data_IF_443389980277
#
_entry.id   IF_443389980277
#
_cell.length_a   1.000
_cell.length_b   1.000
_cell.length_c   1.000
_cell.angle_alpha   90.00
_cell.angle_beta   90.00
_cell.angle_gamma   90.00
#
_symmetry.space_group_name_H-M   'P 1'
#
loop_
_entity.id
_entity.type
_entity.pdbx_description
1 polymer ?
#
# COMPACT_ATOMS: atom_id res chain seq x y z
N UNK A 1 5.30 9.01 -8.78
CA UNK A 1 3.85 9.50 -8.16
C UNK A 1 3.36 8.31 -7.94
N UNK A 2 2.19 8.01 -6.91
CA UNK A 2 1.57 6.66 -6.72
C UNK A 2 0.17 6.02 -7.96
N UNK A 3 0.87 5.13 -7.87
CA UNK A 3 -0.76 4.82 -9.27
C UNK A 3 -1.61 4.00 -8.28
N UNK A 4 -2.38 3.86 -8.42
CA UNK A 4 -4.06 3.05 -7.62
C UNK A 4 -4.44 2.36 -8.63
N UNK A 5 -4.25 0.66 -8.14
CA UNK A 5 -4.90 -0.29 -8.52
C UNK A 5 -6.28 -0.91 -8.04
N UNK A 6 -7.36 -0.62 -8.66
CA UNK A 6 -8.33 -0.77 -7.64
C UNK A 6 -8.79 -2.41 -8.09
N UNK A 7 -8.81 -2.74 -7.75
CA UNK A 7 -9.61 -4.22 -7.23
C UNK A 7 -10.88 -4.69 -7.00
N UNK A 8 -12.01 -4.45 -7.75
CA UNK A 8 -13.40 -4.55 -7.58
C UNK A 8 -13.47 -5.58 -7.24
N UNK A 9 -13.01 -7.21 -7.04
CA UNK A 9 -13.53 -8.30 -7.08
C UNK A 9 -12.84 -8.62 -5.46
N UNK A 10 -12.01 -7.80 -5.12
CA UNK A 10 -11.66 -8.22 -3.76
C UNK A 10 -12.21 -8.19 -2.56
N UNK A 11 -13.25 -7.57 -2.58
CA UNK A 11 -14.66 -7.47 -1.94
C UNK A 11 -13.60 -6.32 -0.59
N UNK A 12 -13.35 -5.53 -0.87
CA UNK A 12 -12.25 -4.59 -0.06
C UNK A 12 -12.63 -3.32 -0.35
N UNK A 13 -13.42 -2.61 0.30
CA UNK A 13 -13.98 -1.21 -0.32
C UNK A 13 -12.89 -0.37 -0.64
N UNK A 14 -13.33 0.28 -1.50
CA UNK A 14 -12.51 1.02 -2.50
C UNK A 14 -11.48 1.89 -2.29
N UNK A 15 -12.07 3.02 -1.20
CA UNK A 15 -11.63 3.67 -0.31
C UNK A 15 -10.23 3.37 0.88
N UNK A 16 -10.74 1.92 1.19
CA UNK A 16 -9.27 1.33 1.82
C UNK A 16 -8.30 0.81 0.65
N UNK A 17 -8.99 0.38 -0.18
CA UNK A 17 -7.92 0.42 -1.21
C UNK A 17 -6.76 1.23 -1.78
N UNK A 18 -7.16 2.46 -1.38
CA UNK A 18 -6.64 3.15 -1.75
C UNK A 18 -5.59 4.19 -0.91
N UNK A 19 -6.18 4.01 0.28
CA UNK A 19 -5.53 4.03 2.03
C UNK A 19 -4.43 3.03 1.92
N UNK A 20 -4.72 2.15 1.53
CA UNK A 20 -3.59 0.51 2.32
C UNK A 20 -2.51 1.03 0.65
N UNK A 21 -2.75 1.12 -0.43
CA UNK A 21 -1.45 1.36 -1.58
C UNK A 21 -0.72 2.54 -1.13
N UNK A 22 -1.38 3.93 -0.41
CA UNK A 22 -0.62 4.84 -0.14
C UNK A 22 0.16 5.03 0.91
N UNK A 23 -0.34 3.65 2.02
CA UNK A 23 0.16 3.57 3.31
C UNK A 23 1.58 2.59 2.87
N UNK A 24 1.42 1.57 1.62
CA UNK A 24 2.48 1.23 1.41
C UNK A 24 3.52 1.20 0.28
N UNK A 25 2.78 2.90 -0.27
CA UNK A 25 4.20 3.42 -0.88
C UNK A 25 4.86 4.28 -0.21
N UNK A 26 4.70 4.55 1.05
CA UNK A 26 5.16 5.71 2.01
C UNK A 26 6.34 4.39 2.75
N UNK A 27 6.13 3.50 2.95
CA UNK A 27 6.64 2.13 3.68
C UNK A 27 7.69 2.51 2.68
N UNK A 28 7.43 2.14 1.73
CA UNK A 28 8.50 1.59 0.47
C UNK A 28 9.08 2.67 0.06
N UNK A 29 9.23 3.66 0.56
CA UNK A 29 9.65 5.11 0.45
C UNK A 29 9.62 5.62 -1.17
N UNK A 30 8.64 4.96 -1.65
CA UNK A 30 7.84 5.47 -3.19
C UNK A 30 7.10 7.00 -3.14
N UNK A 31 6.66 7.41 -1.93
CA UNK A 31 6.10 8.27 -1.37
C UNK A 31 7.07 9.27 -0.63
N UNK A 32 7.22 10.14 -0.35
CA UNK A 32 8.35 10.78 0.77
C UNK A 32 7.23 12.51 1.07
N UNK A 33 8.05 12.85 2.24
CA UNK A 33 7.32 13.73 2.65
C UNK A 33 7.43 15.24 1.94
N UNK A 34 6.18 15.83 1.61
CA UNK A 34 6.70 16.92 -0.21
C UNK A 34 5.59 16.23 -0.62
N UNK A 35 6.13 14.99 -1.45
CA UNK A 35 5.50 14.79 -2.71
C UNK A 35 4.18 14.69 -2.41
N UNK A 36 3.57 15.39 -3.50
CA UNK A 36 1.84 15.54 -4.36
C UNK A 36 1.55 14.64 -4.28
N UNK A 37 0.46 13.90 -4.02
CA UNK A 37 -0.62 12.86 -4.43
C UNK A 37 -1.34 12.97 -5.38
N UNK A 38 -1.88 12.47 -6.36
CA UNK A 38 -3.01 12.25 -7.58
C UNK A 38 -4.03 13.36 -6.90
N UNK A 39 -4.39 13.78 -7.70
CA UNK A 39 -5.62 14.54 -7.32
C UNK A 39 -6.50 13.78 -7.74
N UNK A 40 -8.12 14.11 -6.92
CA UNK A 40 -9.06 13.13 -7.04
C UNK A 40 -9.71 13.15 -8.35
N UNK A 41 -9.65 13.98 -9.56
CA UNK A 41 -9.48 14.18 -10.99
C UNK A 41 -8.67 13.13 -11.61
N UNK A 42 -7.40 13.03 -11.50
CA UNK A 42 -6.59 12.74 -11.66
C UNK A 42 -7.04 10.41 -11.62
N UNK A 43 -6.91 10.71 -10.11
CA UNK A 43 -7.26 9.41 -9.55
C UNK A 43 -8.71 8.75 -10.35
N UNK A 44 -9.60 9.47 -10.66
CA UNK A 44 -10.93 9.39 -11.33
C UNK A 44 -10.67 8.75 -12.78
N UNK A 45 -10.08 9.20 -13.25
CA UNK A 45 -9.41 9.37 -15.18
C UNK A 45 -8.70 8.10 -15.18
N UNK A 46 -7.74 7.86 -14.06
CA UNK A 46 -6.94 6.34 -14.52
C UNK A 46 -7.76 5.16 -13.73
N UNK A 47 -8.75 5.33 -12.86
CA UNK A 47 -9.29 4.22 -12.05
C UNK A 47 -10.86 4.00 -12.29
N UNK A 48 -11.21 5.17 -13.02
CA UNK A 48 -12.99 5.50 -13.10
C UNK A 48 -13.75 5.04 -11.27
N UNK A 49 -13.15 5.32 -10.82
CA UNK A 49 -13.42 5.38 -9.31
C UNK A 49 -14.13 6.85 -9.04
N UNK A 50 -15.18 6.74 -8.40
CA UNK A 50 -15.99 8.10 -7.55
C UNK A 50 -15.11 9.13 -6.77
N UNK A 51 -15.04 10.67 -7.71
CA UNK A 51 -15.06 11.15 -6.73
C UNK A 51 -14.56 11.58 -5.02
N UNK A 52 -16.19 10.95 -4.73
CA UNK A 52 -15.76 11.02 -3.29
C UNK A 52 -15.36 10.43 -2.46
N UNK A 53 -14.94 8.91 -3.36
CA UNK A 53 -14.21 7.68 -3.10
C UNK A 53 -13.10 8.18 -2.47
N UNK A 54 -12.31 8.67 -3.20
CA UNK A 54 -10.95 9.29 -3.78
C UNK A 54 -10.95 10.50 -2.25
N UNK A 55 -11.41 11.19 -2.29
CA UNK A 55 -12.19 12.39 -0.75
C UNK A 55 -12.11 11.54 0.08
N UNK A 56 -12.30 10.47 0.47
CA UNK A 56 -12.83 10.12 1.51
C UNK A 56 -11.49 9.23 2.43
N UNK A 57 -10.66 8.47 1.07
CA UNK A 57 -9.44 7.92 1.47
C UNK A 57 -8.62 9.38 1.87
N UNK A 58 -8.76 10.22 1.05
CA UNK A 58 -7.65 11.26 1.40
C UNK A 58 -7.47 11.92 3.00
N UNK A 59 -8.92 12.13 3.44
CA UNK A 59 -9.20 12.54 4.81
C UNK A 59 -8.98 11.39 5.62
N UNK A 60 -9.06 10.28 5.33
CA UNK A 60 -8.25 9.35 6.24
C UNK A 60 -7.37 9.11 6.54
N UNK A 61 -6.53 9.47 5.52
CA UNK A 61 -4.87 9.74 5.37
C UNK A 61 -4.15 10.36 6.43
N UNK A 62 -5.40 12.22 5.77
CA UNK A 62 -5.05 13.07 6.93
C UNK A 62 -5.57 13.43 8.01
N UNK A 63 -6.43 12.77 8.63
CA UNK A 63 -6.60 12.27 10.04
C UNK A 63 -5.87 11.22 10.66
N UNK A 64 -5.19 10.91 9.76
CA UNK A 64 -3.71 9.63 10.62
C UNK A 64 -2.33 10.73 10.57
N UNK A 65 -2.22 11.87 9.69
CA UNK A 65 -1.74 12.33 10.19
C UNK A 65 -0.54 12.42 9.44
N UNK A 66 -0.64 11.61 8.00
CA UNK A 66 -0.19 11.04 6.77
C UNK A 66 0.32 12.04 5.70
N UNK A 67 -1.09 12.81 5.40
CA UNK A 67 -0.67 13.74 4.42
C UNK A 67 -1.41 15.32 4.60
N UNK A 68 -1.49 15.95 4.29
CA UNK A 68 -1.72 17.30 4.40
C UNK A 68 -2.81 18.32 3.08
N UNK A 69 -3.59 18.42 3.41
CA UNK A 69 -4.33 19.39 1.75
C UNK A 69 -3.88 20.54 2.37
N UNK A 70 -3.47 20.87 1.01
CA UNK A 70 -2.99 22.59 0.88
C UNK A 70 -3.95 23.01 0.03
N UNK A 71 -4.75 24.22 0.34
CA UNK A 71 -5.99 24.91 -0.35
C UNK A 71 -5.25 25.44 -1.51
N UNK A 72 -6.09 25.15 -2.69
CA UNK A 72 -5.43 25.33 -4.11
C UNK A 72 -4.44 24.91 -4.69
N UNK A 73 -3.78 23.95 -3.80
CA UNK A 73 -2.26 23.65 -4.32
C UNK A 73 -2.53 21.80 -4.28
N UNK A 74 -3.17 21.27 -3.54
CA UNK A 74 -3.09 20.14 -3.50
C UNK A 74 -3.20 19.10 -2.46
N UNK A 75 -2.76 17.98 -2.54
CA UNK A 75 -2.47 17.10 -1.32
C UNK A 75 -1.27 16.65 -1.19
N UNK A 76 -0.48 16.78 -0.12
CA UNK A 76 1.14 16.85 -0.09
C UNK A 76 1.33 15.24 1.49
N UNK A 77 2.17 14.75 1.07
CA UNK A 77 2.72 13.56 2.02
C UNK A 77 3.61 14.75 2.85
N UNK A 78 3.30 14.07 4.32
CA UNK A 78 3.39 14.79 5.64
C UNK A 78 4.30 14.43 5.93
N UNK A 79 4.21 12.89 6.63
CA UNK A 79 4.65 11.95 7.46
C UNK A 79 5.45 10.80 6.35
N UNK A 80 6.78 10.35 6.60
CA UNK A 80 6.89 8.89 6.23
C UNK A 80 6.21 7.83 7.20
N UNK A 81 6.27 6.63 6.79
CA UNK A 81 5.96 5.17 7.31
C UNK A 81 7.17 4.53 7.36
N UNK A 82 8.18 5.02 6.40
CA UNK A 82 9.61 3.84 6.32
C UNK A 82 10.66 3.81 6.85
N UNK A 83 10.24 2.17 6.79
CA UNK A 83 11.23 1.32 7.59
C UNK A 83 11.63 0.42 6.80
N UNK A 84 10.96 0.29 6.00
CA UNK A 84 10.98 -0.94 5.15
C UNK A 84 12.49 -1.00 4.15
N UNK A 85 12.84 -2.33 4.25
CA UNK A 85 14.39 -2.11 3.55
C UNK A 85 14.33 -1.43 2.23
N UNK A 86 15.47 -0.86 1.37
CA UNK A 86 15.70 -0.55 -0.06
C UNK A 86 15.44 -1.41 -0.83
N UNK A 87 14.94 -1.20 -2.19
CA UNK A 87 14.31 -1.65 -3.29
C UNK A 87 15.65 -2.87 -3.46
N UNK A 88 17.14 -2.30 -3.27
CA UNK A 88 18.31 -3.05 -3.69
C UNK A 88 18.37 -4.37 -2.16
N UNK A 89 17.63 -4.10 -0.99
CA UNK A 89 17.95 -4.95 -0.20
C UNK A 89 18.22 -6.57 -0.63
N UNK A 90 18.65 -7.48 0.34
CA UNK A 90 18.59 -8.97 -0.33
C UNK A 90 17.03 -9.13 0.28
N UNK A 91 16.88 -8.50 1.31
CA UNK A 91 15.07 -8.98 1.54
C UNK A 91 14.40 -8.99 0.48
N UNK A 92 14.69 -7.89 -0.27
CA UNK A 92 13.68 -7.61 -1.46
C UNK A 92 14.06 -8.51 -2.76
N UNK A 93 15.27 -8.39 -3.18
CA UNK A 93 15.86 -9.34 -3.82
C UNK A 93 15.31 -10.86 -3.48
N UNK A 94 15.34 -11.38 -2.30
CA UNK A 94 15.25 -13.14 -1.87
C UNK A 94 13.24 -13.12 -2.52
N UNK A 95 12.42 -11.81 -1.64
CA UNK A 95 11.32 -12.03 -2.55
C UNK A 95 10.76 -11.78 -3.52
N UNK A 96 11.73 -11.35 -4.58
CA UNK A 96 11.67 -10.98 -5.73
C UNK A 96 12.06 -12.49 -6.30
N UNK A 97 12.85 -13.30 -5.95
CA UNK A 97 13.02 -14.45 -6.64
C UNK A 97 12.17 -15.79 -6.09
N UNK A 98 11.31 -15.42 -5.40
CA UNK A 98 10.18 -16.34 -4.27
C UNK A 98 9.12 -16.10 -5.54
N UNK A 99 9.01 -15.34 -5.72
CA UNK A 99 7.60 -14.76 -6.49
C UNK A 99 7.63 -15.06 -8.28
N UNK A 100 9.20 -15.07 -8.29
CA UNK A 100 9.15 -15.81 -9.55
C UNK A 100 9.35 -17.61 -9.34
N UNK A 101 9.82 -17.85 -8.58
CA UNK A 101 9.73 -19.35 -8.26
C UNK A 101 8.10 -19.87 -7.93
N UNK A 102 7.42 -18.92 -7.24
CA UNK A 102 6.06 -19.74 -6.90
C UNK A 102 5.31 -19.62 -8.27
N UNK A 103 5.38 -18.23 -9.13
CA UNK A 103 4.67 -18.12 -10.17
C UNK A 103 5.21 -19.19 -11.67
N UNK A 104 6.32 -19.84 -11.73
CA UNK A 104 7.05 -20.96 -12.48
C UNK A 104 6.46 -22.03 -11.63
N UNK A 105 5.76 -22.12 -10.82
CA UNK A 105 5.13 -23.58 -9.76
C UNK A 105 3.49 -23.55 -10.11
N UNK A 106 3.03 -22.72 -11.47
CA UNK A 106 1.76 -22.36 -11.26
C UNK A 106 1.26 -21.23 -10.15
N UNK A 107 1.05 -20.49 -9.64
CA UNK A 107 0.69 -19.89 -8.66
C UNK A 107 0.40 -18.55 -9.14
N UNK A 108 -0.70 -18.58 -8.89
CA UNK A 108 -1.28 -16.79 -9.40
C UNK A 108 -1.26 -15.81 -8.32
N UNK A 109 -1.80 -14.97 -8.52
CA UNK A 109 -1.45 -13.68 -8.02
C UNK A 109 -2.09 -13.92 -6.07
N UNK A 110 -3.76 -14.55 -6.80
CA UNK A 110 -3.63 -14.90 -5.35
C UNK A 110 -3.39 -15.85 -4.25
N UNK A 111 -2.98 -16.47 -5.33
CA UNK A 111 -2.65 -17.98 -4.77
C UNK A 111 -0.79 -17.43 -3.67
N UNK A 112 -0.33 -16.82 -4.22
CA UNK A 112 0.91 -15.92 -3.56
C UNK A 112 0.13 -15.36 -2.28
N UNK A 113 -0.44 -14.02 -2.77
CA UNK A 113 -1.16 -12.96 -1.60
C UNK A 113 -1.41 -14.13 -0.57
N UNK A 114 -1.87 -15.12 -0.31
CA UNK A 114 -2.61 -16.05 0.68
C UNK A 114 -1.39 -16.87 0.99
N UNK A 115 -0.67 -17.56 0.43
CA UNK A 115 0.90 -18.44 0.95
C UNK A 115 1.24 -16.78 2.03
N UNK A 116 1.25 -15.91 1.07
CA UNK A 116 2.63 -14.73 1.93
C UNK A 116 1.55 -14.64 3.43
N UNK A 117 0.34 -14.32 2.93
CA UNK A 117 -0.41 -13.82 4.46
C UNK A 117 -0.39 -15.25 5.69
N UNK A 118 -0.18 -16.23 4.89
CA UNK A 118 -0.42 -17.14 6.02
C UNK A 118 0.96 -17.68 6.65
N UNK A 119 2.13 -17.39 5.98
CA UNK A 119 3.71 -17.56 6.19
C UNK A 119 3.74 -16.01 7.32
N UNK A 120 3.14 -14.87 7.01
CA UNK A 120 3.08 -13.36 8.23
C UNK A 120 2.68 -13.72 9.33
N UNK A 121 0.91 -14.53 9.17
CA UNK A 121 0.39 -14.72 10.15
C UNK A 121 1.46 -15.61 11.26
N UNK A 122 1.99 -16.56 11.17
CA UNK A 122 2.90 -18.24 11.57
C UNK A 122 3.86 -17.26 12.31
N UNK A 123 4.41 -16.74 10.96
CA UNK A 123 5.96 -15.95 11.85
C UNK A 123 6.00 -14.85 13.11
N UNK A 124 5.04 -13.85 12.24
CA UNK A 124 4.61 -12.61 13.19
C UNK A 124 3.72 -12.58 14.18
N UNK A 125 2.89 -13.55 14.60
CA UNK A 125 1.85 -14.09 15.23
C UNK A 125 2.47 -14.75 16.54
N UNK A 126 3.32 -15.96 16.12
CA UNK A 126 3.61 -16.79 16.68
C UNK A 126 5.13 -16.32 17.67
N UNK A 127 5.75 -15.32 16.93
CA UNK A 127 6.47 -14.59 18.00
C UNK A 127 5.70 -13.19 18.83
N UNK A 128 4.68 -13.00 18.38
CA UNK A 128 4.08 -11.85 19.56
C UNK A 128 4.19 -12.51 20.55
N UNK A 129 2.69 -14.01 20.20
CA UNK A 129 2.69 -14.62 21.49
C UNK A 129 3.68 -15.31 22.12
N UNK A 130 4.64 -15.69 21.54
CA UNK A 130 5.73 -16.04 22.76
C UNK A 130 6.57 -14.89 23.80
N UNK A 131 6.34 -13.50 23.17
CA UNK A 131 7.16 -12.45 23.66
C UNK A 131 5.87 -12.41 25.15
N UNK A 132 4.90 -12.53 24.81
CA UNK A 132 3.66 -11.89 26.09
C UNK A 132 3.70 -13.25 26.64
N UNK A 133 4.44 -14.14 26.82
CA UNK A 133 4.41 -15.59 27.71
C UNK A 133 5.78 -15.15 28.54
#
# INVERSE_FOLDING_TARGET
>A
MVEYRIDRRSGVATYVQIVQQTKHALRLGHLRPGDKLPTAREVVEATAVNPNTVLKAYRELEREGLVEARRGLGTFVKRSLGTAPAPESPLHAELTDWAARARAAGLDRDDMAALFTAVLEKHVEKHLQGESS
#
